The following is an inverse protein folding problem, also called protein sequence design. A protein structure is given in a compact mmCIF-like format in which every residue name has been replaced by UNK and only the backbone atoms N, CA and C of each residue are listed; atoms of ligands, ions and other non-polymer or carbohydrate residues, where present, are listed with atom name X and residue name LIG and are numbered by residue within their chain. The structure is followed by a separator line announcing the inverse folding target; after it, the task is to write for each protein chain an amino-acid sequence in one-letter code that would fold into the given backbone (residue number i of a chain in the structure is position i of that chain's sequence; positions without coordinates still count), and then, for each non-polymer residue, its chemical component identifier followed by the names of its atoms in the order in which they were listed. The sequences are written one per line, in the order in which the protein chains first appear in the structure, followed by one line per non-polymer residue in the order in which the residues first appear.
data_IF_786115005641
#
_entry.id   IF_786115005641
#
_cell.length_a   1.000
_cell.length_b   1.000
_cell.length_c   1.000
_cell.angle_alpha   90.00
_cell.angle_beta   90.00
_cell.angle_gamma   90.00
#
_symmetry.space_group_name_H-M   'P 1'
#
loop_
_entity.id
_entity.type
_entity.pdbx_description
1 polymer ?
#
# COMPACT_ATOMS: atom_id res chain seq x y z
N UNK A 1 -12.04 -18.26 -15.53
CA UNK A 1 -12.03 -16.64 -15.11
C UNK A 1 -10.77 -15.99 -15.22
N UNK A 2 -10.15 -15.53 -16.15
CA UNK A 2 -8.74 -14.69 -16.38
C UNK A 2 -9.07 -13.73 -15.76
N UNK A 3 -7.79 -13.43 -14.75
CA UNK A 3 -7.57 -12.24 -14.05
C UNK A 3 -6.76 -11.33 -15.22
N UNK A 4 -7.96 -10.48 -15.49
CA UNK A 4 -7.94 -9.25 -16.01
C UNK A 4 -6.30 -8.42 -15.86
N UNK A 5 -5.47 -8.94 -17.07
CA UNK A 5 -4.39 -8.06 -16.99
C UNK A 5 -4.74 -5.89 -17.15
N UNK A 6 -5.07 -5.60 -16.15
CA UNK A 6 -5.06 -3.98 -16.52
C UNK A 6 -3.83 -3.33 -16.83
N UNK A 7 -3.64 -3.21 -17.94
CA UNK A 7 -3.16 -2.19 -18.34
C UNK A 7 -2.16 -1.59 -17.57
N UNK A 8 -0.51 -1.80 -17.15
CA UNK A 8 0.55 -1.23 -16.87
C UNK A 8 0.45 0.15 -17.43
N UNK A 9 -0.54 1.17 -17.06
CA UNK A 9 -0.20 2.04 -16.94
C UNK A 9 0.81 2.78 -15.80
N UNK A 10 1.36 4.24 -15.48
CA UNK A 10 2.06 4.42 -14.41
C UNK A 10 1.14 4.72 -13.26
N UNK A 11 0.97 3.98 -12.21
CA UNK A 11 0.26 4.42 -11.63
C UNK A 11 1.03 4.49 -10.24
N UNK A 12 0.29 5.42 -10.11
CA UNK A 12 0.79 6.95 -8.82
C UNK A 12 1.10 5.43 -7.72
N UNK A 13 0.26 4.57 -7.20
CA UNK A 13 -0.33 3.85 -6.15
C UNK A 13 -0.32 2.67 -6.35
N UNK A 14 0.69 1.36 -5.74
CA UNK A 14 0.48 0.10 -5.53
C UNK A 14 0.16 -0.64 -4.31
N UNK A 15 -0.74 -1.46 -3.99
CA UNK A 15 -0.33 -2.30 -3.13
C UNK A 15 0.80 -3.48 -3.17
N UNK A 16 1.63 -3.66 -2.08
CA UNK A 16 2.57 -4.46 -2.31
C UNK A 16 2.93 -5.35 -1.34
N UNK A 17 1.98 -5.45 -0.57
CA UNK A 17 1.57 -6.43 0.55
C UNK A 17 -0.04 -6.15 0.84
N UNK A 18 -0.71 -7.60 0.77
CA UNK A 18 -2.28 -7.50 1.42
C UNK A 18 -2.36 -9.16 2.36
N UNK A 19 -3.07 -8.67 3.40
CA UNK A 19 -2.89 -9.61 4.52
C UNK A 19 -4.66 -9.30 5.44
N UNK A 20 -5.06 -10.24 5.40
CA UNK A 20 -6.43 -10.60 6.17
C UNK A 20 -7.62 -10.50 5.22
N UNK A 21 -8.42 -10.77 5.48
CA UNK A 21 -10.02 -10.79 4.87
C UNK A 21 -11.20 -9.79 5.74
N UNK A 22 -11.31 -9.89 6.63
CA UNK A 22 -11.30 -8.95 7.87
C UNK A 22 -11.64 -8.82 9.05
N UNK A 23 -10.75 -8.16 9.56
CA UNK A 23 -10.42 -6.92 8.87
C UNK A 23 -8.72 -7.02 7.53
N UNK A 24 -8.91 -6.21 6.94
CA UNK A 24 -7.44 -6.67 5.18
C UNK A 24 -6.60 -5.62 6.12
N UNK A 25 -5.48 -5.80 6.08
CA UNK A 25 -4.06 -4.89 6.17
C UNK A 25 -3.85 -4.78 4.71
N UNK A 26 -3.04 -3.38 4.14
CA UNK A 26 -2.45 -3.29 2.97
C UNK A 26 -1.40 -2.77 3.10
N UNK A 27 -0.11 -2.77 2.81
CA UNK A 27 0.80 -1.96 2.65
C UNK A 27 0.89 -1.32 0.67
N UNK A 28 1.02 -0.03 0.85
CA UNK A 28 0.95 0.71 -0.54
C UNK A 28 1.81 2.17 -0.50
N UNK A 29 2.68 1.92 -1.62
CA UNK A 29 3.79 2.63 -2.01
C UNK A 29 2.71 3.35 -2.83
N UNK A 30 3.82 4.92 -2.84
CA UNK A 30 3.25 5.87 -3.61
C UNK A 30 4.91 5.83 -4.93
N UNK A 31 4.29 5.07 -5.82
CA UNK A 31 5.27 5.23 -7.42
C UNK A 31 6.06 6.31 -7.24
N UNK A 32 5.47 7.59 -7.47
CA UNK A 32 6.65 9.24 -6.96
C UNK A 32 7.30 9.23 -5.95
N UNK A 33 8.00 8.52 -5.08
CA UNK A 33 8.21 8.98 -3.92
C UNK A 33 8.56 7.62 -3.36
N UNK A 34 8.78 6.57 -3.50
CA UNK A 34 8.57 5.04 -2.75
C UNK A 34 8.33 4.92 -0.76
N UNK A 35 7.51 6.54 -0.53
CA UNK A 35 6.38 6.09 0.91
C UNK A 35 5.38 4.99 0.64
N UNK A 36 6.07 4.44 2.02
CA UNK A 36 4.98 3.36 2.33
C UNK A 36 4.01 3.64 3.07
N UNK A 37 2.75 3.57 2.64
CA UNK A 37 1.66 3.61 3.60
C UNK A 37 0.79 2.51 4.51
N UNK A 38 0.68 2.36 5.31
CA UNK A 38 -0.43 0.68 5.94
C UNK A 38 -1.89 1.26 5.90
N UNK A 39 -2.58 0.81 5.25
CA UNK A 39 -3.96 0.62 4.96
C UNK A 39 -4.60 -0.32 5.73
N UNK A 40 -5.54 -0.05 6.74
CA UNK A 40 -6.38 -1.01 7.53
C UNK A 40 -7.63 -0.34 7.00
N UNK A 41 -8.76 -1.80 6.34
CA UNK A 41 -10.09 -1.74 6.10
C UNK A 41 -11.30 -2.66 7.20
N UNK A 42 -12.26 -2.52 7.75
CA UNK A 42 -12.65 -3.29 9.03
C UNK A 42 -14.10 -2.52 8.94
N UNK A 43 -15.32 -3.68 8.44
CA UNK A 43 -16.66 -3.72 8.18
C UNK A 43 -16.58 -2.31 7.11
N UNK A 44 -17.22 -1.26 7.52
CA UNK A 44 -17.49 0.12 6.83
C UNK A 44 -16.51 1.32 7.01
N UNK A 45 -15.40 1.05 7.56
CA UNK A 45 -14.69 2.09 8.30
C UNK A 45 -13.47 1.31 7.64
N UNK A 46 -12.23 2.62 7.43
CA UNK A 46 -11.34 2.25 6.96
C UNK A 46 -10.04 3.43 7.83
N UNK A 47 -8.67 3.01 8.04
CA UNK A 47 -7.50 3.71 8.29
C UNK A 47 -6.20 4.15 7.75
N UNK A 48 -5.61 4.99 7.59
CA UNK A 48 -4.09 5.06 6.87
C UNK A 48 -3.52 6.03 7.68
N UNK A 49 -2.21 4.93 7.33
CA UNK A 49 -0.89 5.66 8.40
C UNK A 49 0.12 5.88 7.82
N UNK A 50 1.11 6.30 7.65
CA UNK A 50 2.52 6.60 7.26
C UNK A 50 3.55 5.26 7.97
N UNK A 51 4.01 4.44 7.02
CA UNK A 51 4.74 3.68 7.91
C UNK A 51 6.58 4.72 8.08
N UNK A 52 6.85 4.31 9.56
CA UNK A 52 8.22 5.02 9.70
C UNK A 52 9.46 4.43 9.80
N UNK A 53 10.71 4.60 9.50
CA UNK A 53 11.74 4.20 10.45
C UNK A 53 11.97 4.51 12.23
N UNK A 54 13.10 3.78 12.55
CA UNK A 54 13.35 4.69 14.13
C UNK A 54 13.46 5.83 14.51
N UNK A 55 13.79 6.27 13.81
CA UNK A 55 14.08 7.99 13.64
C UNK A 55 12.58 8.68 13.37
N UNK A 56 11.72 7.93 13.12
CA UNK A 56 10.22 8.81 12.38
C UNK A 56 10.36 9.18 11.21
N UNK A 57 11.26 9.20 10.58
CA UNK A 57 10.97 9.47 8.57
C UNK A 57 10.46 8.32 8.01
N UNK A 58 9.64 8.78 6.94
CA UNK A 58 9.03 8.10 6.24
C UNK A 58 9.66 6.83 5.87
N UNK A 59 9.04 5.65 5.77
CA UNK A 59 9.91 4.61 5.29
C UNK A 59 9.56 4.43 3.68
N UNK A 60 10.60 3.85 3.12
CA UNK A 60 10.83 4.01 1.24
C UNK A 60 11.20 3.39 0.76
N UNK A 61 10.59 2.33 -0.02
CA UNK A 61 11.00 1.70 -0.98
C UNK A 61 11.62 2.32 -1.82
N UNK A 62 12.84 1.82 -1.70
CA UNK A 62 14.25 2.14 -3.48
C UNK A 62 14.27 1.35 -3.93
N UNK A 63 13.78 0.24 -4.53
CA UNK A 63 13.83 -1.04 -5.09
C UNK A 63 12.76 -0.95 -6.23
N UNK A 64 11.95 0.17 -6.88
CA UNK A 64 10.80 0.16 -7.30
C UNK A 64 10.78 0.77 -9.07
#
# INVERSE_FOLDING_TARGET
MSKENKSKGNKRSEVIENQGFAPTYEVIRDNKTGVLYMSLSSGFGSAMTLLVDRDGKPLVDNEF
#
